data_IF_371090385733
#
_entry.id   IF_371090385733
#
_cell.length_a   1.000
_cell.length_b   1.000
_cell.length_c   1.000
_cell.angle_alpha   90.00
_cell.angle_beta   90.00
_cell.angle_gamma   90.00
#
_symmetry.space_group_name_H-M   'P 1'
#
loop_
_entity.id
_entity.type
_entity.pdbx_description
1 polymer ?
#
# COMPACT_ATOMS: atom_id res chain seq x y z
N UNK A 1 26.35 -49.06 4.37
CA UNK A 1 26.49 -47.80 3.50
C UNK A 1 24.77 -47.49 3.51
N UNK A 2 23.64 -48.25 2.98
CA UNK A 2 22.47 -47.95 2.67
C UNK A 2 21.52 -47.03 3.61
N UNK A 3 21.78 -47.58 5.16
CA UNK A 3 21.04 -46.60 6.07
C UNK A 3 21.47 -45.09 6.46
N UNK A 4 22.71 -44.62 5.96
CA UNK A 4 23.05 -43.33 6.01
C UNK A 4 22.54 -42.38 4.65
N UNK A 5 22.07 -42.95 3.49
CA UNK A 5 21.40 -42.78 2.37
C UNK A 5 19.85 -42.22 2.91
N UNK A 6 19.56 -43.35 3.68
CA UNK A 6 17.82 -43.40 4.22
C UNK A 6 17.86 -42.18 5.32
N UNK A 7 18.73 -42.21 5.94
CA UNK A 7 18.78 -40.87 6.98
C UNK A 7 19.01 -39.88 6.37
N UNK A 8 20.04 -39.60 5.39
CA UNK A 8 19.90 -37.90 4.71
C UNK A 8 18.52 -37.59 3.71
N UNK A 9 18.32 -38.55 3.33
CA UNK A 9 17.02 -38.19 2.43
C UNK A 9 15.98 -37.84 3.33
N UNK A 10 15.78 -38.81 4.43
CA UNK A 10 14.14 -38.26 5.57
C UNK A 10 14.95 -37.19 5.89
N UNK A 11 16.16 -36.61 6.62
CA UNK A 11 16.08 -35.44 6.81
C UNK A 11 15.66 -34.33 6.32
N UNK A 12 16.64 -34.58 4.98
CA UNK A 12 16.27 -33.24 3.31
C UNK A 12 14.63 -33.50 3.05
N UNK A 13 13.80 -34.39 3.39
CA UNK A 13 12.13 -34.48 3.32
C UNK A 13 12.05 -33.73 4.48
N UNK A 14 12.32 -33.71 5.54
CA UNK A 14 11.76 -32.99 6.92
C UNK A 14 12.02 -31.56 6.56
N UNK A 15 13.20 -31.13 6.37
CA UNK A 15 13.74 -29.81 5.99
C UNK A 15 12.44 -28.89 4.58
N UNK A 16 12.32 -30.07 3.93
CA UNK A 16 11.64 -29.62 2.66
C UNK A 16 9.89 -29.28 3.71
N UNK A 17 9.85 -30.12 4.26
CA UNK A 17 8.18 -30.19 4.52
C UNK A 17 8.51 -28.74 5.44
N UNK A 18 9.27 -28.78 6.17
CA UNK A 18 9.05 -27.42 7.14
C UNK A 18 9.25 -26.10 6.44
N UNK A 19 10.02 -25.89 5.08
CA UNK A 19 10.38 -24.61 4.57
C UNK A 19 8.63 -24.68 3.89
N UNK A 20 8.17 -25.50 3.52
CA UNK A 20 7.16 -25.17 2.58
C UNK A 20 5.84 -24.72 3.58
N UNK A 21 6.00 -25.42 4.72
CA UNK A 21 5.15 -24.76 5.99
C UNK A 21 5.27 -23.56 6.41
N UNK A 22 6.20 -23.31 6.67
CA UNK A 22 6.91 -21.90 7.08
C UNK A 22 6.21 -20.92 5.94
N UNK A 23 6.22 -21.35 4.43
CA UNK A 23 6.25 -20.23 3.55
C UNK A 23 4.63 -19.81 3.95
N UNK A 24 3.41 -21.08 3.44
CA UNK A 24 2.50 -21.07 4.03
C UNK A 24 1.86 -20.42 4.99
N UNK A 25 2.20 -20.55 6.20
CA UNK A 25 2.14 -19.83 7.34
C UNK A 25 2.17 -17.97 6.95
N UNK A 26 3.45 -18.03 6.63
CA UNK A 26 3.67 -16.11 6.03
C UNK A 26 2.43 -15.93 5.13
N UNK A 27 2.71 -16.67 3.60
CA UNK A 27 1.22 -16.04 3.33
C UNK A 27 -0.04 -16.48 3.95
N UNK A 28 -0.56 -17.00 4.51
CA UNK A 28 -1.92 -16.57 5.61
C UNK A 28 -2.05 -15.85 6.41
N UNK A 29 -0.56 -15.49 7.14
CA UNK A 29 -0.37 -14.07 7.68
C UNK A 29 -0.78 -13.13 7.47
N UNK A 30 0.04 -12.35 6.23
CA UNK A 30 -0.36 -11.70 5.07
C UNK A 30 -1.51 -11.60 4.57
N UNK A 31 -2.41 -12.66 4.59
CA UNK A 31 -3.79 -12.45 3.94
C UNK A 31 -4.58 -12.35 5.10
N UNK A 32 -4.45 -12.64 6.32
CA UNK A 32 -5.13 -12.22 7.30
C UNK A 32 -4.98 -10.49 8.09
N UNK A 33 -3.76 -9.91 7.98
CA UNK A 33 -2.96 -9.04 8.02
C UNK A 33 -3.80 -7.90 7.18
N UNK A 34 -3.32 -7.37 5.75
CA UNK A 34 -3.55 -6.83 5.02
C UNK A 34 -5.04 -6.77 4.26
N UNK A 35 -5.65 -8.27 4.29
CA UNK A 35 -7.13 -8.42 3.56
C UNK A 35 -7.52 -7.78 2.47
N UNK A 36 -6.28 -7.85 1.71
CA UNK A 36 -6.67 -7.16 0.21
C UNK A 36 -7.67 -7.51 -0.59
N UNK A 37 -8.32 -6.32 -0.60
CA UNK A 37 -9.50 -6.35 -1.61
C UNK A 37 -9.93 -5.23 -2.75
N UNK A 38 -10.66 -5.51 -4.12
CA UNK A 38 -10.70 -4.69 -5.19
C UNK A 38 -11.86 -4.27 -5.10
N UNK A 39 -12.55 -4.37 -3.87
CA UNK A 39 -14.26 -3.81 -3.15
C UNK A 39 -13.67 -2.43 -2.65
N UNK A 40 -14.88 -1.85 -2.17
CA UNK A 40 -15.12 -0.91 -1.45
C UNK A 40 -16.22 -1.05 -0.29
N UNK A 41 -16.45 -0.45 0.70
CA UNK A 41 -17.70 -0.83 1.64
C UNK A 41 -18.58 0.42 1.32
N UNK A 42 -19.72 -0.24 1.57
CA UNK A 42 -20.79 0.50 1.32
C UNK A 42 -20.99 1.63 0.17
N UNK A 43 -21.42 3.08 -0.10
CA UNK A 43 -21.73 3.59 -0.76
C UNK A 43 -20.33 4.46 -1.18
N UNK A 44 -19.55 4.54 -0.77
CA UNK A 44 -17.97 4.55 -0.37
C UNK A 44 -17.20 4.99 -1.94
N UNK A 45 -17.50 4.96 -3.18
CA UNK A 45 -17.36 4.29 -4.55
C UNK A 45 -17.71 5.64 -4.92
N UNK A 46 -19.53 5.63 -4.83
CA UNK A 46 -19.92 7.16 -5.25
C UNK A 46 -19.90 8.48 -4.47
N UNK A 47 -19.07 8.42 -3.34
CA UNK A 47 -18.25 9.65 -2.51
C UNK A 47 -16.73 10.16 -3.04
N UNK A 48 -16.22 8.81 -3.83
CA UNK A 48 -15.10 9.30 -4.54
C UNK A 48 -15.47 9.83 -5.66
N UNK A 49 -16.31 9.82 -6.53
CA UNK A 49 -16.89 11.03 -7.26
C UNK A 49 -16.25 12.33 -7.45
N UNK A 50 -15.82 12.33 -8.19
CA UNK A 50 -15.26 13.95 -8.33
C UNK A 50 -13.51 13.87 -7.79
N UNK A 51 -12.81 12.95 -7.30
CA UNK A 51 -11.78 12.50 -7.14
C UNK A 51 -10.95 12.27 -8.32
N UNK A 52 -10.08 12.79 -8.43
CA UNK A 52 -8.46 12.57 -9.94
C UNK A 52 -7.84 10.98 -9.45
N UNK A 53 -8.19 10.61 -10.65
CA UNK A 53 -7.28 8.82 -10.52
C UNK A 53 -6.27 9.59 -10.99
N UNK A 54 -5.55 9.04 -10.20
CA UNK A 54 -3.66 8.80 -9.87
C UNK A 54 -3.26 7.87 -10.10
N UNK A 55 -1.76 7.78 -11.17
CA UNK A 55 -1.05 6.32 -11.58
C UNK A 55 0.50 6.76 -10.78
N UNK A 56 1.00 5.61 -10.60
CA UNK A 56 2.51 6.06 -10.17
C UNK A 56 3.17 4.58 -10.73
N UNK A 57 3.81 4.95 -11.59
CA UNK A 57 4.49 4.15 -12.06
C UNK A 57 6.16 3.87 -11.26
N UNK A 58 6.39 2.76 -11.18
CA UNK A 58 8.29 2.67 -10.31
C UNK A 58 8.64 1.69 -10.60
N UNK A 59 10.09 1.12 -10.39
CA UNK A 59 10.92 0.11 -10.05
C UNK A 59 10.69 -0.48 -8.65
N UNK A 60 10.33 -1.66 -9.06
CA UNK A 60 10.35 -2.17 -7.28
C UNK A 60 11.62 -2.50 -6.82
N UNK A 61 12.08 -2.03 -5.85
CA UNK A 61 13.41 -2.51 -5.47
C UNK A 61 13.51 -4.25 -4.68
N UNK A 62 12.39 -4.58 -3.96
CA UNK A 62 11.59 -6.09 -3.26
C UNK A 62 11.43 -6.63 -4.38
N UNK A 63 10.73 -6.46 -5.99
CA UNK A 63 10.47 -7.82 -6.39
C UNK A 63 11.40 -7.66 -7.84
N UNK A 64 12.20 -6.93 -8.20
CA UNK A 64 13.17 -6.42 -9.20
C UNK A 64 11.99 -6.34 -10.32
N UNK A 65 10.62 -5.95 -10.36
CA UNK A 65 9.92 -5.57 -11.58
C UNK A 65 9.14 -4.21 -11.36
N UNK A 66 8.23 -4.12 -12.54
CA UNK A 66 7.94 -2.52 -13.16
C UNK A 66 6.48 -2.81 -11.88
N UNK A 67 6.07 -1.87 -11.26
CA UNK A 67 4.48 -1.61 -10.62
C UNK A 67 4.22 -0.06 -10.85
N UNK A 68 3.07 -0.52 -10.56
CA UNK A 68 2.46 0.82 -10.69
C UNK A 68 1.08 0.78 -9.61
N UNK A 69 1.19 1.98 -9.01
CA UNK A 69 0.45 2.25 -7.94
C UNK A 69 -0.75 2.84 -8.19
N UNK A 70 -2.71 2.71 -7.85
CA UNK A 70 -3.52 3.58 -8.29
C UNK A 70 -4.02 4.54 -7.08
N UNK A 71 -3.91 5.69 -7.33
CA UNK A 71 -4.40 6.67 -6.13
C UNK A 71 -5.38 7.64 -6.77
N UNK A 72 -5.97 8.48 -5.69
CA UNK A 72 -7.11 9.51 -5.52
C UNK A 72 -6.61 10.45 -5.32
N UNK A 73 -7.13 11.55 -6.14
CA UNK A 73 -6.14 12.70 -5.83
C UNK A 73 -7.37 14.06 -5.86
N UNK A 74 -7.36 14.42 -4.35
CA UNK A 74 -8.41 15.45 -4.34
C UNK A 74 -7.73 16.90 -3.88
N UNK A 75 -7.57 17.49 -4.67
CA UNK A 75 -6.92 18.67 -4.78
C UNK A 75 -7.88 20.08 -4.84
N UNK A 76 -7.35 21.53 -4.16
CA UNK A 76 -8.48 22.49 -4.35
C UNK A 76 -7.93 23.45 -5.33
N UNK A 77 -8.88 23.85 -6.05
CA UNK A 77 -8.69 25.08 -7.36
C UNK A 77 -8.88 26.35 -7.18
N UNK A 78 -7.62 27.03 -7.13
CA UNK A 78 -6.45 26.98 -7.77
C UNK A 78 -5.65 26.72 -6.49
N UNK A 79 -4.70 25.52 -6.82
CA UNK A 79 -3.47 25.50 -6.27
C UNK A 79 -2.65 26.38 -6.09
N UNK A 80 -2.81 26.72 -4.83
CA UNK A 80 -1.14 27.61 -4.25
C UNK A 80 -0.27 27.25 -3.79
N UNK A 81 0.96 28.04 -3.59
CA UNK A 81 2.13 27.26 -3.13
C UNK A 81 1.74 27.50 -1.44
N UNK A 82 0.86 27.74 -1.15
CA UNK A 82 0.38 27.64 0.59
C UNK A 82 -0.29 26.67 0.81
N UNK A 83 -1.26 25.79 -0.21
CA UNK A 83 -2.05 24.72 0.42
C UNK A 83 -0.86 23.58 0.79
N UNK A 84 -1.02 23.26 1.60
CA UNK A 84 -0.73 22.01 2.16
C UNK A 84 -0.78 20.59 1.43
N UNK A 85 -0.10 19.49 1.47
CA UNK A 85 -0.40 18.54 0.63
C UNK A 85 -0.16 17.33 1.47
N UNK A 86 -0.94 16.24 1.43
CA UNK A 86 -0.95 15.19 2.24
C UNK A 86 -1.29 14.02 1.70
N UNK A 87 -0.26 12.63 1.95
CA UNK A 87 -0.36 11.63 1.93
C UNK A 87 -1.45 11.02 2.54
N UNK A 88 -2.26 10.33 2.31
CA UNK A 88 -3.23 9.02 2.82
C UNK A 88 -2.86 8.08 2.59
N UNK A 89 -2.64 6.51 3.61
CA UNK A 89 -1.86 5.78 3.77
C UNK A 89 -3.65 5.29 4.35
N UNK A 90 -3.91 4.25 3.75
CA UNK A 90 -5.30 3.84 4.27
C UNK A 90 -4.64 1.84 4.81
N UNK A 91 -5.67 1.95 5.99
CA UNK A 91 -5.63 0.58 6.74
C UNK A 91 -5.89 -0.76 5.75
N UNK A 92 -5.50 -1.85 6.70
CA UNK A 92 -6.20 -3.19 5.79
C UNK A 92 -7.83 -3.17 5.41
N UNK A 93 -8.06 -4.11 4.58
CA UNK A 93 -9.16 -4.46 4.13
C UNK A 93 -9.51 -3.25 2.88
N UNK A 94 -10.42 -3.59 1.80
CA UNK A 94 -10.84 -2.55 0.83
C UNK A 94 -9.89 -1.88 0.25
N UNK A 95 -10.13 -0.96 -0.37
CA UNK A 95 -9.50 0.06 -1.79
C UNK A 95 -9.56 1.23 -1.40
N UNK A 96 -8.72 2.29 -1.80
CA UNK A 96 -8.70 3.51 -1.46
C UNK A 96 -10.00 4.46 -1.72
N UNK A 97 -10.81 4.22 -2.62
CA UNK A 97 -12.37 4.41 -2.66
C UNK A 97 -13.16 4.35 -1.05
N UNK A 98 -13.14 3.21 -0.25
CA UNK A 98 -13.37 2.85 0.87
C UNK A 98 -13.09 4.21 1.76
N UNK A 99 -11.82 4.73 1.46
CA UNK A 99 -11.61 5.80 2.39
C UNK A 99 -12.03 7.42 2.04
N UNK A 100 -12.50 7.27 0.97
CA UNK A 100 -13.47 8.87 0.47
C UNK A 100 -13.82 9.74 1.65
N UNK A 101 -14.39 9.29 2.58
CA UNK A 101 -15.20 9.94 3.14
C UNK A 101 -14.00 10.86 4.38
N UNK A 102 -12.98 10.16 4.56
CA UNK A 102 -11.59 10.56 4.79
C UNK A 102 -11.12 11.57 4.33
N UNK A 103 -10.62 11.24 2.88
CA UNK A 103 -10.13 12.11 1.70
C UNK A 103 -10.63 13.17 2.21
N UNK A 104 -11.93 13.13 2.07
CA UNK A 104 -12.93 14.82 1.89
C UNK A 104 -12.80 15.17 3.21
N UNK A 105 -12.98 14.87 4.42
CA UNK A 105 -12.47 15.50 5.74
C UNK A 105 -11.14 16.15 5.80
N UNK A 106 -10.29 15.25 5.34
CA UNK A 106 -8.67 16.10 5.40
C UNK A 106 -8.72 17.54 4.13
N UNK A 107 -9.73 17.48 3.09
CA UNK A 107 -9.62 18.27 2.32
C UNK A 107 -10.37 19.59 3.02
N UNK A 108 -11.75 19.10 3.48
CA UNK A 108 -12.45 20.21 4.18
C UNK A 108 -11.16 20.83 5.36
N UNK A 109 -10.41 20.51 5.57
CA UNK A 109 -9.25 20.67 6.78
C UNK A 109 -8.34 21.72 6.00
N UNK A 110 -8.12 21.91 4.89
CA UNK A 110 -7.23 22.70 3.99
C UNK A 110 -6.30 21.92 3.00
N UNK A 111 -6.05 20.56 2.98
CA UNK A 111 -5.49 20.14 2.46
C UNK A 111 -5.88 19.77 0.78
N UNK A 112 -4.55 19.46 0.10
CA UNK A 112 -4.55 19.26 -1.29
C UNK A 112 -4.71 17.52 -0.85
N UNK A 113 -5.06 16.01 -1.17
CA UNK A 113 -4.83 14.62 -0.77
C UNK A 113 -4.85 14.04 -1.90
N UNK A 114 -3.30 12.99 -1.78
CA UNK A 114 -3.12 11.86 -2.26
C UNK A 114 -3.14 10.51 -1.70
N UNK A 115 -4.23 10.22 -1.90
CA UNK A 115 -4.48 8.63 -1.06
C UNK A 115 -4.06 7.55 -2.23
N UNK A 116 -3.16 6.49 -1.55
CA UNK A 116 -3.06 5.59 -2.32
C UNK A 116 -3.54 4.16 -2.41
N UNK A 117 -4.08 3.16 -3.29
CA UNK A 117 -4.13 1.50 -3.05
C UNK A 117 -2.27 1.30 -2.79
N UNK A 118 -1.90 0.35 -1.85
CA UNK A 118 -1.02 -0.16 -2.19
C UNK A 118 -1.26 -1.45 -2.87
N UNK A 119 0.09 -1.69 -3.55
CA UNK A 119 0.33 -3.29 -4.50
C UNK A 119 -0.65 -4.24 -3.81
N UNK A 120 -1.83 -5.06 -4.65
CA UNK A 120 -2.51 -6.13 -3.80
C UNK A 120 -3.80 -5.49 -3.50
N UNK A 121 -4.03 -4.17 -3.97
CA UNK A 121 -5.34 -3.61 -3.65
C UNK A 121 -6.00 -2.71 -4.03
N UNK A 122 -7.40 -2.72 -4.69
CA UNK A 122 -7.71 -1.70 -5.71
C UNK A 122 -7.50 -2.29 -7.14
N UNK A 123 -7.20 -0.97 -7.48
CA UNK A 123 -6.31 -1.25 -9.20
C UNK A 123 -5.01 -1.25 -9.26
N UNK A 124 -4.33 -1.14 -7.90
CA UNK A 124 -2.70 -1.08 -8.21
C UNK A 124 -2.02 -2.85 -8.80
N UNK A 125 -1.03 -2.79 -9.23
CA UNK A 125 -0.10 -3.84 -9.11
C UNK A 125 -1.05 -5.02 -8.62
N UNK A 126 -1.31 -6.61 -9.15
CA UNK A 126 -1.62 -7.41 -8.38
C UNK A 126 -0.37 -8.32 -7.46
N UNK A 127 -0.78 -8.85 -6.31
CA UNK A 127 -0.47 -9.29 -5.68
C UNK A 127 -0.05 -9.74 -3.95
N UNK A 128 0.29 -10.61 -3.60
CA UNK A 128 0.18 -10.59 -1.97
C UNK A 128 0.75 -9.38 -1.41
N UNK A 129 0.68 -8.78 -0.85
CA UNK A 129 0.93 -7.24 0.11
C UNK A 129 1.67 -7.98 0.91
N UNK A 130 2.79 -7.20 1.69
CA UNK A 130 3.82 -7.48 2.63
C UNK A 130 4.04 -6.34 3.14
N UNK A 131 4.34 -5.96 4.35
CA UNK A 131 5.09 -4.58 5.29
C UNK A 131 6.01 -4.40 4.38
N UNK A 132 7.21 -4.91 3.78
CA UNK A 132 8.16 -4.67 3.13
C UNK A 132 7.41 -3.97 1.66
N UNK A 133 6.38 -4.57 1.00
CA UNK A 133 5.81 -4.14 -0.10
C UNK A 133 5.15 -2.36 0.33
N UNK A 134 4.22 -2.81 1.08
CA UNK A 134 3.51 -1.47 1.83
C UNK A 134 4.80 -0.15 1.94
N UNK A 135 5.48 -0.40 2.62
CA UNK A 135 6.74 0.79 2.59
C UNK A 135 7.60 1.01 1.66
N UNK A 136 7.55 0.22 0.50
CA UNK A 136 7.86 0.88 -0.56
C UNK A 136 7.19 1.35 -1.18
N UNK A 137 5.76 1.07 -1.68
CA UNK A 137 4.99 1.86 -2.23
C UNK A 137 4.41 2.87 -1.63
N UNK A 138 4.35 3.36 -0.03
CA UNK A 138 4.15 4.42 0.21
C UNK A 138 5.28 5.37 0.08
N UNK A 139 6.73 4.79 -0.09
CA UNK A 139 7.84 5.77 -0.53
C UNK A 139 8.28 6.15 -1.85
N UNK A 140 7.44 5.38 -2.86
CA UNK A 140 7.18 5.10 -4.60
C UNK A 140 6.00 7.10 -3.85
N UNK A 141 5.01 6.73 -3.48
CA UNK A 141 4.12 7.82 -3.53
C UNK A 141 4.31 9.43 -3.11
N UNK A 142 5.38 9.08 -1.88
CA UNK A 142 5.90 10.49 -1.37
C UNK A 142 6.64 11.03 -2.40
N UNK A 143 7.69 9.81 -2.99
CA UNK A 143 8.21 10.52 -4.03
C UNK A 143 7.58 11.48 -5.33
N UNK A 144 6.47 10.86 -5.45
CA UNK A 144 5.88 11.33 -6.74
C UNK A 144 5.50 12.91 -6.09
N UNK A 145 4.79 12.52 -4.99
CA UNK A 145 4.14 13.73 -4.73
C UNK A 145 4.98 14.70 -4.33
N UNK A 146 6.30 14.51 -3.52
CA UNK A 146 7.09 15.91 -3.66
C UNK A 146 7.70 16.47 -4.60
N UNK A 147 8.09 15.47 -5.99
CA UNK A 147 8.39 15.74 -7.51
C UNK A 147 7.48 16.87 -8.07
N UNK A 148 6.04 16.67 -7.60
CA UNK A 148 5.25 17.35 -7.93
C UNK A 148 4.45 18.74 -7.45
N UNK A 149 4.51 18.68 -6.03
CA UNK A 149 4.55 19.67 -5.12
C UNK A 149 5.45 19.95 -4.15
N UNK A 150 6.87 20.45 -4.73
CA UNK A 150 8.44 20.52 -4.43
C UNK A 150 8.30 21.81 -3.43
N UNK A 151 7.18 22.77 -3.27
CA UNK A 151 7.46 24.45 -2.35
C UNK A 151 6.22 24.04 -1.66
N UNK A 152 5.41 23.09 -1.40
CA UNK A 152 3.96 22.77 -0.25
C UNK A 152 5.02 21.90 0.38
N UNK A 153 4.27 22.55 2.10
CA UNK A 153 4.14 21.71 3.48
C UNK A 153 3.42 20.00 2.85
N UNK A 154 4.54 19.36 2.92
CA UNK A 154 3.83 17.76 2.90
C UNK A 154 3.44 17.18 4.20
N UNK A 155 2.98 16.38 4.55
CA UNK A 155 2.21 15.46 5.77
C UNK A 155 2.30 14.14 5.21
N UNK A 156 1.93 13.25 6.05
CA UNK A 156 1.52 12.26 6.25
C UNK A 156 0.02 11.89 7.08
N UNK A 157 -0.93 10.98 6.60
CA UNK A 157 -1.48 10.58 7.63
C UNK A 157 -2.01 9.18 7.58
N UNK A 158 -1.97 8.13 8.44
CA UNK A 158 -2.14 6.97 8.22
C UNK A 158 -3.18 6.44 9.24
N UNK A 159 -4.12 5.74 8.48
CA UNK A 159 -5.23 5.27 9.38
C UNK A 159 -4.98 3.78 9.82
N UNK A 160 -4.92 3.24 10.67
CA UNK A 160 -4.96 1.73 11.13
C UNK A 160 -3.49 0.99 10.53
N UNK A 161 -3.32 -0.47 9.67
CA UNK A 161 -1.68 -0.48 9.02
C UNK A 161 -1.27 1.03 8.41
N UNK A 162 -2.05 1.68 7.78
CA UNK A 162 -1.49 3.25 7.24
C UNK A 162 -1.01 3.64 8.62
N UNK A 163 -1.59 3.83 9.20
CA UNK A 163 -0.24 4.63 10.54
C UNK A 163 1.02 4.08 10.66
N UNK A 164 1.09 2.70 10.82
CA UNK A 164 2.25 1.72 11.13
C UNK A 164 3.76 2.17 9.71
N UNK A 165 2.90 2.00 8.74
CA UNK A 165 3.54 2.14 7.36
C UNK A 165 3.82 4.19 7.41
N UNK A 166 3.11 4.51 7.98
CA UNK A 166 3.66 6.32 8.25
C UNK A 166 4.32 6.28 8.84
N UNK A 167 4.25 6.59 10.59
CA UNK A 167 5.23 6.38 11.08
C UNK A 167 6.82 5.69 10.60
N UNK A 168 7.16 4.57 9.68
CA UNK A 168 8.57 4.40 9.22
C UNK A 168 8.57 5.16 8.04
N UNK A 169 7.59 5.58 7.23
CA UNK A 169 7.74 6.73 6.23
C UNK A 169 8.41 8.29 6.49
N UNK A 170 8.26 7.96 7.81
CA UNK A 170 8.87 9.45 8.47
C UNK A 170 9.73 9.81 9.36
N UNK A 171 10.18 7.84 9.07
CA UNK A 171 11.62 8.05 10.29
C UNK A 171 13.11 7.93 9.20
#
# INVERSE_FOLDING_TARGET
MMKRWTLLASVLSLCALLAAGCSTLDERQREWIFQPSDSSWGNTATMAKGMEDVWIDFQSSTTGEPARLHGLWLGGAPETTDTPVLLYLHGARYNVAGSAPRIQRMHELGFSVLAIDYRGFGKSSKGLPSEESAREDARAAWTWLAARHPRQHRYIFGHSLGGAIGIDLAS
#
